data_IF_667368917057
#
_entry.id   IF_667368917057
#
_cell.length_a   1.000
_cell.length_b   1.000
_cell.length_c   1.000
_cell.angle_alpha   90.00
_cell.angle_beta   90.00
_cell.angle_gamma   90.00
#
_symmetry.space_group_name_H-M   'P 1'
#
loop_
_entity.id
_entity.type
_entity.pdbx_description
1 polymer ?
#
# COMPACT_ATOMS: atom_id res chain seq x y z
N UNK A 1 -7.83 -7.68 -14.50
CA UNK A 1 -8.67 -6.94 -14.42
C UNK A 1 -10.47 -7.57 -14.91
N UNK A 2 -10.54 -8.11 -15.85
CA UNK A 2 -11.76 -9.09 -16.29
C UNK A 2 -12.60 -9.84 -14.99
N UNK A 3 -11.83 -10.10 -14.69
CA UNK A 3 -12.49 -11.07 -13.25
C UNK A 3 -13.10 -10.07 -12.26
N UNK A 4 -12.87 -8.89 -12.18
CA UNK A 4 -13.23 -8.01 -10.80
C UNK A 4 -14.14 -7.35 -11.41
N UNK A 5 -14.05 -6.60 -12.94
CA UNK A 5 -15.32 -5.78 -13.93
C UNK A 5 -16.36 -7.04 -13.67
N UNK A 6 -16.01 -8.59 -13.68
CA UNK A 6 -17.21 -9.25 -13.27
C UNK A 6 -17.81 -9.16 -12.27
N UNK A 7 -17.42 -8.79 -10.99
CA UNK A 7 -17.98 -8.59 -9.67
C UNK A 7 -18.69 -7.21 -9.41
N UNK A 8 -20.21 -7.22 -9.85
CA UNK A 8 -20.93 -5.58 -9.89
C UNK A 8 -20.68 -5.16 -8.54
N UNK A 9 -20.60 -5.37 -7.66
CA UNK A 9 -20.64 -5.16 -6.24
C UNK A 9 -19.33 -4.78 -6.03
N UNK A 10 -18.16 -4.64 -6.33
CA UNK A 10 -16.39 -3.95 -6.29
C UNK A 10 -16.87 -3.15 -7.73
N UNK A 11 -17.36 -3.31 -8.52
CA UNK A 11 -17.90 -2.14 -9.48
C UNK A 11 -18.59 -1.11 -8.81
N UNK A 12 -19.29 -1.18 -8.05
CA UNK A 12 -20.56 -0.56 -7.37
C UNK A 12 -19.67 0.33 -6.25
N UNK A 13 -18.91 -0.32 -5.28
CA UNK A 13 -17.61 0.76 -4.40
C UNK A 13 -16.66 1.30 -5.41
N UNK A 14 -16.14 0.79 -6.23
CA UNK A 14 -15.10 1.42 -6.63
C UNK A 14 -15.79 3.01 -7.62
N UNK A 15 -16.78 2.63 -8.16
CA UNK A 15 -17.95 3.96 -8.43
C UNK A 15 -18.15 5.18 -7.22
N UNK A 16 -18.29 4.76 -6.31
CA UNK A 16 -19.23 5.15 -5.06
C UNK A 16 -17.72 5.70 -4.72
N UNK A 17 -16.57 5.15 -4.30
CA UNK A 17 -15.83 5.84 -3.65
C UNK A 17 -15.12 6.54 -4.65
N UNK A 18 -14.87 6.32 -6.24
CA UNK A 18 -14.36 7.66 -6.80
C UNK A 18 -15.64 8.71 -6.83
N UNK A 19 -16.85 8.76 -6.50
CA UNK A 19 -17.78 10.09 -6.79
C UNK A 19 -17.52 10.59 -5.36
N UNK A 20 -17.37 9.88 -3.84
CA UNK A 20 -17.74 10.48 -2.93
C UNK A 20 -16.11 11.50 -2.25
N UNK A 21 -15.46 10.71 -2.79
CA UNK A 21 -13.98 11.24 -2.60
C UNK A 21 -13.21 12.06 -3.82
N UNK A 22 -13.92 12.76 -4.54
CA UNK A 22 -13.61 13.33 -5.65
C UNK A 22 -12.46 14.54 -5.44
N UNK A 23 -10.99 14.44 -6.27
CA UNK A 23 -10.49 14.93 -5.89
C UNK A 23 -9.18 14.78 -4.99
N UNK A 24 -9.01 13.71 -3.88
CA UNK A 24 -8.29 12.73 -2.99
C UNK A 24 -7.58 11.77 -3.93
N UNK A 25 -6.59 11.18 -2.63
CA UNK A 25 -6.09 10.21 -3.14
C UNK A 25 -7.33 8.75 -3.10
N UNK A 26 -8.46 8.61 -1.85
CA UNK A 26 -9.58 7.69 -1.67
C UNK A 26 -9.82 7.61 -2.58
N UNK A 27 -10.44 8.72 -3.84
CA UNK A 27 -11.25 7.84 -4.91
C UNK A 27 -10.55 7.16 -6.39
N UNK A 28 -9.03 7.08 -5.47
CA UNK A 28 -8.73 5.69 -6.64
C UNK A 28 -8.93 4.43 -6.38
N UNK A 29 -9.12 3.59 -7.53
CA UNK A 29 -9.48 2.19 -6.85
C UNK A 29 -8.31 1.46 -6.93
N UNK A 30 -8.16 0.84 -6.31
CA UNK A 30 -6.81 -0.33 -5.23
C UNK A 30 -5.93 -1.08 -6.78
N UNK A 31 -6.80 -1.08 -7.95
CA UNK A 31 -6.22 -1.27 -9.09
C UNK A 31 -5.42 -0.51 -10.32
N UNK A 32 -6.72 0.48 -10.12
CA UNK A 32 -6.33 1.73 -11.00
C UNK A 32 -6.45 1.56 -13.15
N UNK A 33 -6.11 2.02 -13.64
CA UNK A 33 -5.98 2.26 -15.02
C UNK A 33 -5.60 1.04 -15.57
N UNK A 34 -6.04 0.55 -16.80
CA UNK A 34 -5.82 -0.20 -17.57
C UNK A 34 -4.55 0.18 -18.34
N UNK A 35 -4.16 1.56 -18.50
CA UNK A 35 -2.96 2.11 -18.99
C UNK A 35 -2.28 2.26 -18.12
N UNK A 36 -1.89 2.32 -17.17
CA UNK A 36 -0.90 2.99 -16.00
C UNK A 36 -0.59 1.63 -15.75
N UNK A 37 -1.44 0.08 -15.82
CA UNK A 37 -0.39 -1.01 -15.35
C UNK A 37 0.16 -1.78 -16.67
N UNK A 38 -0.18 -0.95 -18.01
CA UNK A 38 0.65 -1.61 -19.15
C UNK A 38 1.75 -0.36 -19.21
N UNK A 39 1.93 0.50 -18.53
CA UNK A 39 3.27 1.41 -18.43
C UNK A 39 3.83 1.46 -17.65
N UNK A 40 3.50 0.63 -16.27
CA UNK A 40 4.57 0.48 -14.88
C UNK A 40 6.11 -0.09 -15.93
N UNK A 41 7.27 0.21 -14.74
CA UNK A 41 8.34 -0.45 -15.79
C UNK A 41 8.98 -0.92 -13.59
N UNK A 42 9.82 -2.00 -13.73
CA UNK A 42 10.34 -2.46 -13.28
C UNK A 42 11.17 -1.59 -11.68
N UNK A 43 11.95 -0.09 -12.57
CA UNK A 43 12.15 1.16 -11.80
C UNK A 43 11.32 1.56 -10.81
N UNK A 44 9.87 1.94 -11.00
CA UNK A 44 8.52 2.53 -10.51
C UNK A 44 8.23 1.14 -9.03
N UNK A 45 7.91 0.21 -9.41
CA UNK A 45 8.09 -0.43 -7.87
C UNK A 45 9.55 -0.68 -7.48
N UNK A 46 10.83 -0.42 -7.66
CA UNK A 46 11.99 -0.72 -6.98
C UNK A 46 11.45 0.50 -6.14
N UNK A 47 10.89 1.76 -6.69
CA UNK A 47 11.15 3.32 -6.12
C UNK A 47 10.14 3.03 -5.07
N UNK A 48 9.01 2.74 -5.30
CA UNK A 48 7.71 2.58 -4.44
C UNK A 48 7.72 1.58 -3.02
N UNK A 49 8.92 0.25 -3.28
CA UNK A 49 9.41 -0.72 -2.57
C UNK A 49 10.22 0.51 -1.42
N UNK A 50 10.82 1.21 -2.64
CA UNK A 50 12.06 1.95 -1.43
C UNK A 50 11.37 2.95 -0.88
N UNK A 51 10.63 3.57 -0.98
CA UNK A 51 9.56 4.70 -0.63
C UNK A 51 8.98 3.85 0.53
N UNK A 52 7.94 3.22 0.55
CA UNK A 52 6.97 2.90 1.78
C UNK A 52 7.15 1.77 2.84
N UNK A 53 8.04 0.89 2.18
CA UNK A 53 8.37 -0.57 2.71
C UNK A 53 9.33 -0.16 3.73
N UNK A 54 9.30 0.68 5.00
CA UNK A 54 10.11 1.07 5.74
C UNK A 54 9.75 0.46 6.98
N UNK A 55 10.73 0.65 8.33
CA UNK A 55 10.58 -0.04 9.60
C UNK A 55 9.73 0.76 10.58
N UNK A 56 9.43 1.76 10.65
CA UNK A 56 8.51 2.72 11.39
C UNK A 56 7.25 1.89 10.71
N UNK A 57 6.77 1.69 9.38
CA UNK A 57 5.71 1.62 8.53
C UNK A 57 5.00 0.54 8.33
N UNK A 58 5.67 -0.27 9.00
CA UNK A 58 5.69 -2.24 8.88
C UNK A 58 5.30 -2.36 10.02
N UNK A 59 4.51 -3.55 10.66
CA UNK A 59 3.95 -4.21 12.04
C UNK A 59 4.32 -5.63 11.02
N UNK A 60 4.94 -6.67 12.35
CA UNK A 60 4.82 -7.87 12.41
C UNK A 60 3.90 -8.65 13.42
N UNK A 61 2.57 -9.86 12.76
CA UNK A 61 1.85 -9.87 13.39
C UNK A 61 2.14 -11.35 13.67
N UNK A 62 1.86 -12.15 14.54
CA UNK A 62 1.60 -13.93 14.53
C UNK A 62 0.52 -14.51 15.65
N UNK A 63 0.03 -15.41 15.17
CA UNK A 63 -0.94 -16.36 16.66
C UNK A 63 -0.95 -17.42 15.88
N UNK A 64 -1.13 -18.03 17.43
CA UNK A 64 -0.83 -19.67 17.80
C UNK A 64 -0.05 -20.31 18.45
N UNK A 65 0.39 -21.30 18.60
CA UNK A 65 1.57 -21.62 19.73
C UNK A 65 3.00 -21.43 19.09
N UNK A 66 3.45 -19.97 19.52
CA UNK A 66 4.29 -19.12 18.63
C UNK A 66 4.92 -18.98 20.47
N UNK A 67 6.05 -18.79 20.04
CA UNK A 67 6.87 -18.25 21.14
C UNK A 67 7.19 -16.64 20.93
N UNK A 68 7.12 -16.05 21.93
CA UNK A 68 6.93 -14.67 21.71
C UNK A 68 8.76 -13.94 21.46
N UNK A 69 9.60 -14.57 22.35
CA UNK A 69 11.24 -13.83 22.03
C UNK A 69 11.91 -14.62 21.06
N UNK A 70 11.38 -15.89 20.74
CA UNK A 70 12.01 -16.50 19.46
C UNK A 70 11.87 -15.90 18.40
N UNK A 71 10.70 -15.47 18.01
CA UNK A 71 10.07 -14.34 17.40
C UNK A 71 10.35 -12.91 17.15
N UNK A 72 10.94 -12.33 18.36
CA UNK A 72 11.38 -11.35 18.12
C UNK A 72 12.91 -11.39 18.08
N UNK A 73 13.43 -12.33 17.75
CA UNK A 73 15.08 -12.43 17.71
C UNK A 73 14.95 -13.26 16.11
N UNK A 74 14.30 -13.76 15.32
CA UNK A 74 14.34 -13.82 14.05
C UNK A 74 13.60 -13.08 13.38
N UNK A 75 12.93 -11.91 14.35
CA UNK A 75 12.47 -10.77 13.42
C UNK A 75 14.16 -9.52 13.50
N UNK A 76 14.26 -9.62 14.36
CA UNK A 76 15.42 -8.72 14.41
C UNK A 76 16.60 -9.28 13.55
N UNK A 77 17.11 -10.50 13.28
CA UNK A 77 17.75 -11.51 12.31
C UNK A 77 17.41 -10.85 10.86
N UNK A 78 16.32 -11.02 10.65
CA UNK A 78 15.63 -11.25 9.36
C UNK A 78 15.17 -9.34 8.96
N UNK A 79 14.63 -8.57 9.64
CA UNK A 79 14.58 -7.64 9.58
C UNK A 79 14.97 -6.33 10.03
N UNK A 80 15.89 -6.64 10.65
CA UNK A 80 17.27 -5.31 11.29
C UNK A 80 17.49 -4.63 10.37
N UNK A 81 17.82 -4.80 9.32
CA UNK A 81 18.19 -4.29 8.25
C UNK A 81 17.40 -3.24 7.46
N UNK A 82 16.02 -3.41 7.50
CA UNK A 82 15.41 -2.81 6.88
C UNK A 82 15.29 -1.25 7.33
N UNK A 83 15.45 -0.16 6.17
CA UNK A 83 16.00 1.05 6.24
C UNK A 83 14.80 2.11 7.27
N UNK A 84 15.21 2.48 8.00
CA UNK A 84 13.94 3.63 9.27
C UNK A 84 13.71 5.15 8.09
N UNK A 85 14.80 5.61 7.73
CA UNK A 85 14.53 6.69 7.08
C UNK A 85 13.57 6.50 6.11
N UNK A 86 12.64 7.71 6.05
CA UNK A 86 11.36 8.11 5.59
C UNK A 86 12.37 9.72 4.61
N UNK A 87 12.35 9.96 3.08
CA UNK A 87 12.80 11.07 2.56
C UNK A 87 11.56 12.03 2.56
N UNK A 88 10.36 11.44 2.71
CA UNK A 88 9.11 11.89 1.83
C UNK A 88 8.68 13.13 2.55
N UNK A 89 8.38 14.43 1.95
CA UNK A 89 7.45 15.53 2.80
C UNK A 89 6.23 14.82 3.21
N UNK A 90 5.69 15.76 4.36
CA UNK A 90 4.44 15.06 4.62
C UNK A 90 3.55 15.89 3.41
N UNK A 91 2.63 15.44 2.51
CA UNK A 91 1.86 15.90 1.74
C UNK A 91 1.19 17.21 2.42
N UNK A 92 1.04 18.30 1.88
CA UNK A 92 0.28 19.43 2.16
C UNK A 92 -1.27 19.17 1.73
N UNK A 93 -1.91 18.86 2.73
CA UNK A 93 -3.34 18.90 2.83
C UNK A 93 -3.91 19.90 2.34
N UNK A 94 -4.21 19.57 1.35
CA UNK A 94 -5.08 21.32 0.35
C UNK A 94 -6.71 20.59 1.08
N UNK A 95 -7.36 21.99 1.50
CA UNK A 95 -8.76 21.84 1.78
C UNK A 95 -9.88 20.42 1.13
N UNK A 96 -10.21 19.43 1.56
CA UNK A 96 -11.35 19.05 0.70
C UNK A 96 -12.22 20.13 0.38
N UNK A 97 -12.80 19.67 -1.50
CA UNK A 97 -13.77 20.55 -1.62
C UNK A 97 -15.00 20.77 -0.51
#
# INVERSE_FOLDING_TARGET
>A
MQEIENTPQDVIFDHLHATAYQGTPLARSVIGPTDNIKSIKKADLLKYVGTHYKAPRMVLAAAGGINHDQLVRLSEEHFGKVKAGYQGEVPDLLPCR
#
